data_IF_353742407754
#
_entry.id   IF_353742407754
#
_cell.length_a   1.000
_cell.length_b   1.000
_cell.length_c   1.000
_cell.angle_alpha   90.00
_cell.angle_beta   90.00
_cell.angle_gamma   90.00
#
_symmetry.space_group_name_H-M   'P 1'
#
loop_
_entity.id
_entity.type
_entity.pdbx_description
1 polymer ?
#
# COMPACT_ATOMS: atom_id res chain seq x y z
N UNK A 1 80.73 24.09 12.14
CA UNK A 1 80.13 22.67 11.43
C UNK A 1 78.99 22.65 12.32
N UNK A 2 77.90 22.97 11.41
CA UNK A 2 76.03 23.01 11.97
C UNK A 2 75.67 21.96 10.82
N UNK A 3 75.44 21.13 11.57
CA UNK A 3 74.79 19.80 10.70
C UNK A 3 72.88 20.12 10.63
N UNK A 4 72.36 20.55 9.81
CA UNK A 4 70.80 20.70 9.76
C UNK A 4 70.26 19.20 9.52
N UNK A 5 68.82 18.86 9.83
CA UNK A 5 68.06 17.65 9.94
C UNK A 5 67.10 17.77 8.77
N UNK A 6 67.47 17.08 8.16
CA UNK A 6 66.64 16.46 6.68
C UNK A 6 65.43 16.18 7.38
N UNK A 7 63.98 16.45 7.19
CA UNK A 7 62.97 16.08 7.24
C UNK A 7 62.28 14.97 6.10
N UNK A 8 62.17 14.26 6.34
CA UNK A 8 61.15 13.37 5.11
C UNK A 8 60.05 12.96 5.24
N UNK A 9 59.80 13.87 4.38
CA UNK A 9 57.89 13.69 3.97
C UNK A 9 57.97 12.26 3.40
N UNK A 10 57.15 11.11 4.38
CA UNK A 10 56.25 10.52 3.76
C UNK A 10 54.89 10.76 2.85
N UNK A 11 55.08 10.97 2.11
CA UNK A 11 53.53 11.35 1.37
C UNK A 11 52.82 9.67 1.03
N UNK A 12 51.91 9.79 1.91
CA UNK A 12 51.34 8.57 1.93
C UNK A 12 49.95 8.73 0.70
N UNK A 13 50.73 8.45 -0.79
CA UNK A 13 49.59 8.49 -1.64
C UNK A 13 48.70 7.25 -1.51
N UNK A 14 47.26 7.61 -1.00
CA UNK A 14 46.02 7.04 -0.82
C UNK A 14 45.72 6.53 -2.33
N UNK A 15 45.83 5.43 -2.68
CA UNK A 15 44.97 5.24 -4.05
C UNK A 15 43.50 5.39 -3.83
N UNK A 16 42.86 5.65 -4.60
CA UNK A 16 41.30 5.26 -4.80
C UNK A 16 40.76 4.20 -4.67
N UNK A 17 40.31 3.93 -3.62
CA UNK A 17 39.70 2.81 -3.46
C UNK A 17 38.61 3.02 -4.82
N UNK A 18 38.94 1.61 -6.03
CA UNK A 18 37.73 1.30 -6.51
C UNK A 18 36.56 1.08 -5.78
N UNK A 19 35.45 1.99 -6.40
CA UNK A 19 33.98 1.32 -5.74
C UNK A 19 33.67 0.40 -6.40
N UNK A 20 33.60 -0.89 -5.91
CA UNK A 20 32.93 -2.38 -5.82
C UNK A 20 31.54 -2.13 -6.41
N UNK A 21 31.54 -2.87 -7.71
CA UNK A 21 30.04 -2.66 -8.19
C UNK A 21 29.31 -3.47 -7.39
N UNK A 22 27.69 -2.86 -7.35
CA UNK A 22 27.12 -4.41 -6.95
C UNK A 22 27.12 -5.56 -8.11
N UNK A 23 26.57 -6.75 -7.25
CA UNK A 23 27.01 -8.12 -7.86
C UNK A 23 25.94 -8.02 -8.43
N UNK A 24 25.79 -8.90 -9.79
CA UNK A 24 24.39 -9.33 -10.56
C UNK A 24 23.64 -9.72 -9.69
N UNK A 25 22.11 -9.36 -9.98
CA UNK A 25 21.08 -9.84 -9.25
C UNK A 25 20.66 -11.40 -9.82
N UNK A 26 20.05 -12.27 -8.74
CA UNK A 26 20.14 -13.92 -8.35
C UNK A 26 19.11 -14.17 -8.28
N UNK A 27 18.19 -14.74 -9.27
CA UNK A 27 16.63 -15.68 -8.93
C UNK A 27 17.30 -16.10 -7.32
N UNK A 28 16.31 -16.41 -6.82
CA UNK A 28 16.45 -17.29 -4.91
C UNK A 28 15.19 -17.90 -5.66
N UNK A 29 14.99 -19.04 -4.82
CA UNK A 29 13.89 -19.79 -3.95
C UNK A 29 13.77 -19.76 -2.16
N UNK A 30 12.07 -19.35 -2.30
CA UNK A 30 12.05 -19.28 -0.57
C UNK A 30 10.73 -20.67 -0.55
N UNK A 31 10.71 -21.04 0.53
CA UNK A 31 9.34 -21.73 1.33
C UNK A 31 8.85 -21.13 1.78
N UNK A 32 7.34 -20.94 1.81
CA UNK A 32 6.76 -20.59 2.69
C UNK A 32 6.40 -21.50 3.55
N UNK A 33 5.76 -21.18 4.80
CA UNK A 33 5.39 -21.83 6.10
C UNK A 33 4.54 -23.48 5.49
N UNK A 34 3.58 -23.35 4.66
CA UNK A 34 3.15 -24.18 4.45
C UNK A 34 3.50 -25.13 3.04
N UNK A 35 4.79 -24.77 2.69
CA UNK A 35 5.73 -25.84 1.74
C UNK A 35 5.60 -25.03 0.45
N UNK A 36 4.67 -23.83 0.53
CA UNK A 36 4.60 -23.14 -0.99
C UNK A 36 5.90 -22.72 -1.59
N UNK A 37 6.26 -23.12 -2.88
CA UNK A 37 7.28 -22.52 -3.07
C UNK A 37 7.89 -20.99 -3.96
N UNK A 38 7.82 -20.13 -3.34
CA UNK A 38 8.37 -18.56 -4.10
C UNK A 38 9.29 -18.43 -4.42
N UNK A 39 9.11 -17.92 -5.30
CA UNK A 39 10.24 -17.22 -6.50
C UNK A 39 10.53 -15.76 -6.09
N UNK A 40 11.45 -15.35 -5.94
CA UNK A 40 12.38 -13.90 -5.77
C UNK A 40 13.42 -13.97 -6.21
N UNK A 41 14.03 -12.27 -6.76
CA UNK A 41 15.43 -12.16 -7.19
C UNK A 41 15.90 -10.89 -6.05
N UNK A 42 16.71 -11.21 -5.98
CA UNK A 42 17.81 -10.84 -4.68
C UNK A 42 18.89 -9.96 -5.53
N UNK A 43 18.89 -8.90 -5.24
CA UNK A 43 19.90 -7.61 -5.28
C UNK A 43 20.80 -7.43 -4.22
N UNK A 44 22.19 -7.81 -4.28
CA UNK A 44 22.96 -7.52 -3.30
C UNK A 44 23.82 -6.18 -3.60
N UNK A 45 24.18 -6.07 -2.53
CA UNK A 45 24.87 -4.39 -2.15
C UNK A 45 26.42 -4.87 -2.11
N UNK A 46 27.31 -4.34 -2.83
CA UNK A 46 28.71 -4.57 -2.80
C UNK A 46 29.17 -4.59 -1.36
N UNK A 47 28.23 -3.88 -0.02
CA UNK A 47 28.98 -3.59 1.23
C UNK A 47 27.67 -4.11 2.01
N UNK A 48 28.14 -4.36 3.45
CA UNK A 48 27.11 -4.48 4.20
C UNK A 48 25.87 -2.86 4.66
N UNK A 49 24.91 -3.64 4.48
CA UNK A 49 23.93 -2.37 4.41
C UNK A 49 22.87 -2.51 4.40
N UNK A 50 21.70 -1.47 4.82
CA UNK A 50 19.91 -2.44 4.74
C UNK A 50 19.83 -2.61 3.28
N UNK A 51 18.29 -3.06 3.77
CA UNK A 51 17.42 -4.10 3.32
C UNK A 51 16.35 -3.68 3.05
N UNK A 52 15.92 -3.66 1.47
CA UNK A 52 14.35 -3.47 1.11
C UNK A 52 13.25 -4.47 0.27
N UNK A 53 12.65 -4.65 1.24
CA UNK A 53 11.70 -5.69 0.56
C UNK A 53 10.59 -5.10 -0.48
N UNK A 54 10.62 -5.65 -1.53
CA UNK A 54 10.10 -5.37 -2.84
C UNK A 54 8.12 -6.29 -3.61
N UNK A 55 7.65 -5.45 -2.91
CA UNK A 55 5.65 -6.29 -3.43
C UNK A 55 5.01 -5.80 -4.38
N UNK A 56 4.92 -6.55 -5.15
CA UNK A 56 4.27 -6.06 -6.77
C UNK A 56 2.53 -6.06 -6.46
N UNK A 57 2.08 -5.78 -7.86
CA UNK A 57 1.15 -5.51 -7.64
C UNK A 57 -0.11 -6.34 -8.33
N UNK A 58 -1.44 -6.71 -8.16
CA UNK A 58 -1.88 -7.53 -8.46
C UNK A 58 -2.24 -7.81 -9.64
N UNK A 59 -1.73 -7.55 -10.73
CA UNK A 59 -1.75 -8.00 -12.10
C UNK A 59 -0.24 -8.00 -12.60
N UNK A 60 0.78 -7.66 -11.76
CA UNK A 60 1.96 -8.22 -12.19
C UNK A 60 2.78 -9.27 -11.54
N UNK A 61 4.27 -9.07 -11.63
CA UNK A 61 5.37 -9.95 -11.36
C UNK A 61 6.53 -9.46 -10.41
N UNK A 62 7.31 -10.05 -9.34
CA UNK A 62 8.28 -9.09 -8.94
C UNK A 62 9.31 -8.58 -9.92
N UNK A 63 9.15 -8.96 -11.70
CA UNK A 63 10.15 -7.80 -12.38
C UNK A 63 9.73 -6.70 -12.54
N UNK A 64 8.10 -6.43 -12.17
CA UNK A 64 7.88 -5.18 -12.36
C UNK A 64 8.82 -4.05 -11.60
N UNK A 65 9.59 -4.66 -10.95
CA UNK A 65 10.87 -3.51 -9.70
C UNK A 65 12.09 -4.15 -10.30
N UNK A 66 12.52 -4.17 -11.80
CA UNK A 66 13.74 -4.36 -12.52
C UNK A 66 14.19 -2.90 -12.50
N UNK A 67 13.26 -1.93 -12.65
CA UNK A 67 13.77 -0.72 -12.64
C UNK A 67 14.47 -0.14 -11.43
N UNK A 68 14.07 -0.47 -10.34
CA UNK A 68 14.52 -0.22 -8.92
C UNK A 68 15.55 -1.12 -8.36
N UNK A 69 15.77 -1.98 -8.42
CA UNK A 69 15.94 -2.84 -7.51
C UNK A 69 18.08 -3.12 -7.55
N UNK A 70 18.25 -3.22 -9.13
CA UNK A 70 19.80 -2.96 -9.65
C UNK A 70 19.82 -1.37 -9.13
N UNK A 71 19.24 -0.31 -8.76
CA UNK A 71 19.70 0.54 -8.11
C UNK A 71 19.88 1.13 -6.69
N UNK A 72 18.97 0.18 -6.06
CA UNK A 72 19.31 -0.07 -4.92
C UNK A 72 20.16 -0.61 -4.30
N UNK A 73 20.58 -1.91 -4.88
CA UNK A 73 22.20 -2.09 -4.93
C UNK A 73 23.36 -1.63 -5.17
N UNK A 74 23.40 -0.77 -5.97
CA UNK A 74 24.45 0.27 -6.23
C UNK A 74 24.67 1.31 -5.16
N UNK A 75 23.68 1.63 -4.53
CA UNK A 75 23.42 2.35 -3.55
C UNK A 75 23.39 1.94 -2.45
N UNK A 76 24.06 1.00 -2.39
CA UNK A 76 24.59 -0.48 -0.83
C UNK A 76 23.43 -0.52 -0.02
N UNK A 77 22.01 -0.35 -0.84
CA UNK A 77 20.88 -1.45 -0.21
C UNK A 77 20.40 -2.26 -0.89
N UNK A 78 20.56 -3.51 0.04
CA UNK A 78 20.01 -4.66 -0.43
C UNK A 78 18.63 -4.73 -0.98
N UNK A 79 18.33 -5.54 -2.15
CA UNK A 79 16.62 -5.39 -2.58
C UNK A 79 16.02 -7.04 -2.52
N UNK A 80 14.77 -7.49 -2.36
CA UNK A 80 14.31 -8.38 -2.88
C UNK A 80 13.11 -7.97 -3.46
N UNK A 81 12.87 -8.82 -4.56
CA UNK A 81 11.67 -8.70 -4.84
C UNK A 81 10.93 -9.93 -5.25
N UNK A 82 9.88 -10.08 -4.79
CA UNK A 82 8.84 -11.95 -4.53
C UNK A 82 8.19 -11.78 -5.33
N UNK A 83 7.51 -12.90 -6.36
CA UNK A 83 6.12 -13.34 -6.60
C UNK A 83 5.53 -13.80 -5.50
N UNK A 84 4.37 -13.54 -5.35
CA UNK A 84 3.06 -13.70 -4.68
C UNK A 84 2.88 -15.08 -5.12
N UNK A 85 2.83 -15.77 -4.05
CA UNK A 85 1.86 -17.51 -4.33
C UNK A 85 0.94 -16.99 -5.68
N UNK A 86 0.88 -18.06 -6.43
CA UNK A 86 -0.04 -18.01 -7.42
C UNK A 86 0.11 -16.96 -8.92
N UNK A 87 1.55 -16.77 -8.42
CA UNK A 87 2.08 -15.28 -9.45
C UNK A 87 3.56 -15.78 -10.14
N UNK A 88 3.63 -15.00 -11.12
CA UNK A 88 5.18 -15.48 -11.78
C UNK A 88 5.39 -16.55 -12.12
N UNK A 89 6.14 -17.23 -11.47
CA UNK A 89 7.10 -18.38 -10.93
C UNK A 89 6.81 -18.63 -9.89
N UNK A 90 5.98 -18.28 -8.57
CA UNK A 90 5.81 -18.79 -7.50
C UNK A 90 4.64 -19.98 -7.94
N UNK A 91 4.91 -20.84 -6.71
CA UNK A 91 3.85 -22.08 -6.38
C UNK A 91 2.70 -21.92 -5.66
N UNK A 92 1.24 -22.18 -6.03
CA UNK A 92 -0.12 -22.07 -5.72
C UNK A 92 -1.13 -21.56 -6.19
N UNK A 93 -2.34 -21.46 -5.83
CA UNK A 93 -3.37 -21.40 -6.86
C UNK A 93 -3.40 -19.59 -7.39
N UNK A 94 -3.88 -19.69 -8.44
CA UNK A 94 -3.81 -17.93 -8.95
C UNK A 94 -4.91 -17.64 -7.93
N UNK A 95 -4.94 -16.53 -7.68
CA UNK A 95 -6.37 -15.68 -7.40
C UNK A 95 -7.20 -15.36 -7.81
N UNK A 96 -6.80 -15.05 -9.34
CA UNK A 96 -7.78 -14.70 -10.24
C UNK A 96 -8.78 -15.99 -10.98
N UNK A 97 -7.82 -16.91 -10.78
CA UNK A 97 -8.30 -18.61 -11.27
C UNK A 97 -9.39 -18.79 -10.43
N UNK A 98 -9.77 -18.38 -9.43
CA UNK A 98 -10.42 -18.60 -7.81
C UNK A 98 -11.79 -17.95 -7.96
N UNK A 99 -13.08 -18.49 -7.41
CA UNK A 99 -13.96 -18.17 -6.50
C UNK A 99 -14.06 -16.92 -5.38
N UNK A 100 -14.23 -15.94 -5.65
CA UNK A 100 -14.03 -14.17 -4.94
C UNK A 100 -13.23 -14.69 -3.84
N UNK A 101 -14.31 -15.29 -3.17
CA UNK A 101 -14.06 -15.80 -1.62
C UNK A 101 -12.84 -16.71 -1.54
N UNK A 102 -12.33 -17.40 -1.83
CA UNK A 102 -11.15 -18.34 -1.90
C UNK A 102 -9.94 -17.37 -2.18
N UNK A 103 -10.24 -16.33 -3.56
CA UNK A 103 -9.09 -15.90 -3.98
C UNK A 103 -8.83 -14.45 -2.96
N UNK A 104 -10.08 -13.87 -2.05
CA UNK A 104 -9.86 -13.23 -0.56
C UNK A 104 -9.18 -13.88 0.58
N UNK A 105 -9.45 -15.12 0.70
CA UNK A 105 -8.74 -16.04 1.45
C UNK A 105 -7.43 -15.95 0.88
N UNK A 106 -6.70 -16.58 0.53
CA UNK A 106 -5.15 -16.51 -0.19
C UNK A 106 -4.79 -15.24 0.25
N UNK A 107 -5.46 -13.88 -0.27
CA UNK A 107 -4.64 -12.61 0.33
C UNK A 107 -4.62 -12.29 1.52
N UNK A 108 -5.94 -12.55 2.00
CA UNK A 108 -5.72 -12.44 3.93
C UNK A 108 -4.85 -13.61 4.67
N UNK A 109 -4.95 -14.44 4.16
CA UNK A 109 -4.68 -15.57 5.07
C UNK A 109 -3.23 -16.28 4.79
N UNK A 110 -2.94 -16.05 3.59
CA UNK A 110 -1.44 -16.62 2.96
C UNK A 110 -0.64 -16.14 2.48
N UNK A 111 -0.89 -14.72 1.76
CA UNK A 111 0.07 -13.71 1.65
C UNK A 111 0.76 -12.93 2.54
N UNK A 112 0.23 -12.99 4.28
CA UNK A 112 0.97 -12.14 4.97
C UNK A 112 2.44 -13.71 5.82
N UNK A 113 1.90 -14.43 5.71
CA UNK A 113 3.37 -15.85 5.88
C UNK A 113 4.03 -15.99 4.70
N UNK A 114 3.90 -15.39 3.15
CA UNK A 114 4.24 -15.53 2.12
C UNK A 114 5.39 -14.50 2.38
N UNK A 115 5.10 -13.32 2.90
CA UNK A 115 5.59 -12.03 2.58
C UNK A 115 6.64 -12.11 3.79
N UNK A 116 6.05 -12.68 5.02
CA UNK A 116 7.01 -12.79 6.47
C UNK A 116 8.47 -13.72 6.13
N UNK A 117 7.81 -14.96 5.44
CA UNK A 117 9.16 -15.80 4.67
C UNK A 117 9.98 -15.20 3.64
N UNK A 118 9.49 -13.68 2.89
CA UNK A 118 10.04 -13.18 1.95
C UNK A 118 11.29 -12.41 2.83
N UNK A 119 10.98 -11.77 4.06
CA UNK A 119 11.15 -10.55 4.90
C UNK A 119 12.55 -11.59 5.74
N UNK A 120 12.10 -12.85 5.98
CA UNK A 120 13.22 -13.64 6.68
C UNK A 120 14.29 -13.86 5.95
N UNK A 121 14.18 -13.84 4.41
CA UNK A 121 15.05 -14.58 3.99
C UNK A 121 15.97 -13.29 3.65
N UNK A 122 15.22 -12.16 3.23
CA UNK A 122 16.14 -10.78 3.30
C UNK A 122 17.22 -11.05 4.12
N UNK A 123 16.37 -10.66 5.63
CA UNK A 123 17.65 -10.17 6.71
C UNK A 123 17.85 -11.04 7.21
N UNK A 124 17.96 -12.04 6.82
CA UNK A 124 19.31 -13.49 6.27
C UNK A 124 20.42 -13.57 5.50
N UNK A 125 20.36 -12.38 4.78
CA UNK A 125 21.41 -12.79 3.94
C UNK A 125 22.73 -11.94 4.62
N UNK A 126 23.90 -12.49 3.78
CA UNK A 126 25.22 -12.34 4.67
C UNK A 126 25.40 -10.25 4.23
N UNK A 127 25.46 -9.34 4.79
CA UNK A 127 26.07 -8.02 5.29
C UNK A 127 24.33 -7.33 5.03
N UNK A 128 23.56 -7.92 5.43
CA UNK A 128 22.14 -7.29 5.38
C UNK A 128 21.96 -6.73 7.44
N UNK A 129 21.92 -5.04 7.44
CA UNK A 129 21.45 -4.98 8.46
C UNK A 129 20.47 -5.02 8.93
N UNK A 130 19.58 -5.59 10.07
CA UNK A 130 18.27 -6.08 10.17
C UNK A 130 17.63 -5.19 10.93
N UNK A 131 18.49 -4.03 11.48
CA UNK A 131 17.43 -2.93 12.13
C UNK A 131 17.75 -1.95 10.85
N UNK A 132 17.68 -1.86 9.92
CA UNK A 132 17.23 -1.01 9.04
C UNK A 132 16.79 -1.30 8.07
N UNK A 133 15.77 -1.51 7.77
CA UNK A 133 14.99 -2.40 6.86
C UNK A 133 13.66 -1.69 6.35
N UNK A 134 13.89 -1.46 4.68
CA UNK A 134 12.38 -0.58 4.12
C UNK A 134 11.55 -1.73 3.26
N UNK A 135 10.59 -1.14 3.15
CA UNK A 135 9.25 -2.07 2.14
C UNK A 135 8.88 -1.28 1.32
N UNK A 136 8.48 -1.23 -0.44
CA UNK A 136 8.52 -1.34 -1.09
C UNK A 136 6.79 -1.33 -1.55
N UNK A 137 5.65 -1.00 -1.98
CA UNK A 137 4.42 -1.51 -2.65
C UNK A 137 3.71 -0.91 -3.44
N UNK A 138 3.45 -1.59 -4.79
CA UNK A 138 2.41 -1.03 -5.58
C UNK A 138 1.01 -1.43 -5.68
N UNK A 139 0.07 -1.01 -6.20
CA UNK A 139 -1.39 -1.70 -5.80
C UNK A 139 -1.73 -1.86 -4.67
N UNK A 140 -1.99 -3.38 -4.68
CA UNK A 140 -2.39 -3.96 -3.69
C UNK A 140 -1.46 -4.49 -3.01
N UNK A 141 0.31 -4.35 -3.43
CA UNK A 141 1.45 -4.38 -2.48
C UNK A 141 1.32 -3.02 -1.23
N UNK A 142 0.89 -2.10 -1.68
CA UNK A 142 0.64 -0.66 -0.89
C UNK A 142 0.26 -1.44 0.43
N UNK A 143 -0.91 -2.23 0.59
CA UNK A 143 -1.40 -2.77 1.62
C UNK A 143 -0.59 -3.91 2.18
N UNK A 144 0.56 -4.41 1.35
CA UNK A 144 1.00 -5.74 1.98
C UNK A 144 2.25 -4.98 2.84
N UNK A 145 2.89 -4.09 2.07
CA UNK A 145 3.83 -3.13 2.57
C UNK A 145 3.32 -2.96 3.94
N UNK A 146 2.57 -1.87 4.13
CA UNK A 146 2.45 -1.29 5.76
C UNK A 146 1.79 -2.51 6.57
N UNK A 147 0.89 -3.30 6.35
CA UNK A 147 0.87 -4.72 7.23
C UNK A 147 2.63 -5.27 7.48
N UNK A 148 3.46 -5.54 6.24
CA UNK A 148 4.95 -5.41 6.51
C UNK A 148 5.41 -4.98 8.05
N UNK A 149 5.21 -3.99 7.70
CA UNK A 149 5.57 -2.70 8.64
C UNK A 149 5.03 -3.25 10.21
N UNK A 150 3.91 -3.30 9.82
CA UNK A 150 2.72 -3.67 11.27
C UNK A 150 3.50 -5.04 12.20
N UNK A 151 3.89 -5.66 11.16
CA UNK A 151 4.25 -6.64 12.25
C UNK A 151 5.92 -7.21 12.46
N UNK A 152 6.80 -6.18 11.51
CA UNK A 152 8.22 -6.08 11.73
C UNK A 152 8.68 -4.94 12.22
N UNK A 153 8.53 -4.36 13.37
CA UNK A 153 9.14 -2.78 13.72
C UNK A 153 10.58 -2.70 13.47
N UNK A 154 11.36 -3.39 12.59
CA UNK A 154 12.33 -2.99 11.77
C UNK A 154 12.32 -2.33 10.61
N UNK A 155 11.26 -2.08 9.95
CA UNK A 155 10.90 -2.13 8.60
C UNK A 155 10.89 -0.37 9.45
N UNK A 156 11.46 0.92 8.67
CA UNK A 156 12.34 2.06 9.47
C UNK A 156 11.46 3.23 7.94
N UNK A 157 10.59 2.60 7.32
CA UNK A 157 10.89 3.16 5.86
C UNK A 157 9.83 2.62 4.68
N UNK A 158 8.65 3.21 4.43
CA UNK A 158 7.80 2.69 2.93
C UNK A 158 8.01 3.87 1.98
N UNK A 159 7.72 3.33 0.89
CA UNK A 159 7.52 3.81 -0.40
C UNK A 159 6.53 3.01 -1.60
N UNK A 160 5.56 3.50 -1.33
CA UNK A 160 4.20 3.41 -1.54
C UNK A 160 3.86 4.04 -2.47
N UNK A 161 3.42 3.24 -3.65
CA UNK A 161 2.78 3.84 -5.70
C UNK A 161 1.39 3.43 -6.00
N UNK A 162 0.75 3.96 -5.90
CA UNK A 162 -0.56 4.15 -6.32
C UNK A 162 -1.39 2.88 -5.52
N UNK A 163 -2.30 2.74 -4.42
CA UNK A 163 -2.93 1.55 -3.92
C UNK A 163 -3.48 2.66 -2.65
N UNK A 164 -4.39 1.63 -2.25
CA UNK A 164 -5.36 1.42 -1.37
C UNK A 164 -4.38 0.95 0.17
N UNK A 165 -5.14 1.44 1.40
CA UNK A 165 -4.23 0.90 2.53
C UNK A 165 -5.49 -0.05 3.41
N UNK A 166 -5.29 -0.93 4.04
CA UNK A 166 -6.35 -1.53 4.56
C UNK A 166 -6.91 -0.87 6.04
N UNK A 167 -7.81 -0.82 6.55
CA UNK A 167 -8.53 -0.47 7.81
C UNK A 167 -7.13 -0.36 8.66
N UNK A 168 -6.71 -1.88 9.19
CA UNK A 168 -5.55 -2.32 10.24
C UNK A 168 -4.57 -1.20 9.55
N UNK A 169 -4.21 -1.33 8.47
CA UNK A 169 -2.62 -0.73 8.17
C UNK A 169 -2.68 0.52 8.29
N UNK A 170 -3.91 1.36 8.32
CA UNK A 170 -4.00 3.15 7.85
C UNK A 170 -4.22 3.24 9.58
N UNK A 171 -4.79 2.36 10.48
CA UNK A 171 -4.54 2.79 11.55
C UNK A 171 -3.23 2.55 12.20
N UNK A 172 -2.35 2.01 11.93
CA UNK A 172 -0.88 1.63 12.29
C UNK A 172 -0.09 2.74 12.04
N UNK A 173 -0.81 3.00 10.23
CA UNK A 173 0.26 4.18 9.66
C UNK A 173 -0.10 5.81 10.68
N UNK A 174 -1.28 5.60 11.25
CA UNK A 174 -1.73 6.83 12.07
C UNK A 174 -1.12 7.10 13.33
N UNK A 175 -0.98 5.58 13.81
CA UNK A 175 -0.31 5.49 15.44
C UNK A 175 1.45 5.28 15.21
N UNK A 176 1.97 5.56 14.11
CA UNK A 176 3.29 5.29 13.80
C UNK A 176 4.10 6.63 13.35
N UNK A 177 3.63 7.53 13.63
CA UNK A 177 4.14 8.92 13.11
C UNK A 177 5.46 9.39 12.99
N UNK A 178 6.85 8.20 13.47
CA UNK A 178 8.03 7.91 13.63
C UNK A 178 8.19 7.91 12.15
N UNK A 179 7.45 6.85 11.38
CA UNK A 179 7.66 5.78 9.98
C UNK A 179 7.43 6.90 8.84
N UNK A 180 8.58 7.31 8.25
CA UNK A 180 8.67 7.88 7.09
C UNK A 180 8.14 7.12 5.68
N UNK A 181 7.06 8.38 5.33
CA UNK A 181 6.52 7.30 4.01
C UNK A 181 7.04 8.01 2.89
N UNK A 182 6.82 7.71 1.66
CA UNK A 182 7.23 8.15 0.25
C UNK A 182 6.06 7.57 -0.65
N UNK A 183 5.14 8.64 -1.35
CA UNK A 183 3.97 8.38 -2.26
C UNK A 183 4.32 8.81 -3.24
N UNK A 184 4.05 7.76 -4.24
CA UNK A 184 3.74 8.16 -5.90
C UNK A 184 2.68 7.91 -6.74
N UNK A 185 1.91 8.86 -7.33
CA UNK A 185 0.94 8.17 -8.58
C UNK A 185 0.73 9.04 -9.63
N UNK A 186 0.30 8.48 -10.47
CA UNK A 186 -0.16 9.32 -11.90
C UNK A 186 -1.93 9.51 -11.81
N UNK A 187 -1.86 10.91 -12.63
CA UNK A 187 -3.47 11.13 -12.85
C UNK A 187 -4.31 10.41 -14.00
N UNK A 188 -3.38 9.77 -14.37
CA UNK A 188 -4.10 9.23 -15.49
C UNK A 188 -3.99 7.51 -15.31
N UNK A 189 -4.13 7.37 -14.06
CA UNK A 189 -4.30 5.68 -13.57
C UNK A 189 -5.39 5.20 -13.75
N UNK A 190 -5.64 4.35 -14.78
CA UNK A 190 -6.56 4.09 -15.07
C UNK A 190 -7.46 2.84 -13.81
N UNK A 191 -7.51 2.54 -13.00
CA UNK A 191 -7.95 2.28 -12.00
C UNK A 191 -8.70 3.17 -11.07
N UNK A 192 -7.71 4.00 -10.98
CA UNK A 192 -8.36 5.32 -10.16
C UNK A 192 -7.78 5.99 -10.52
N UNK A 193 -8.63 7.10 -11.08
CA UNK A 193 -8.54 8.65 -11.05
C UNK A 193 -7.82 10.18 -9.71
N UNK A 194 -8.56 9.34 -8.83
CA UNK A 194 -8.12 10.15 -7.22
C UNK A 194 -6.71 9.21 -6.95
N UNK A 195 -6.32 8.79 -7.32
CA UNK A 195 -4.92 8.19 -7.26
C UNK A 195 -3.74 9.40 -6.28
N UNK A 196 -3.75 9.98 -7.15
CA UNK A 196 -2.90 10.99 -6.72
C UNK A 196 -3.30 11.64 -4.95
N UNK A 197 -4.84 12.43 -4.80
CA UNK A 197 -5.51 12.75 -3.73
C UNK A 197 -5.42 11.71 -3.08
N UNK A 198 -5.63 10.72 -2.82
CA UNK A 198 -5.25 9.21 -1.86
C UNK A 198 -4.32 9.02 -1.54
N UNK A 199 -3.33 8.96 -2.17
CA UNK A 199 -1.61 8.69 -1.41
C UNK A 199 -1.59 10.37 -0.70
N UNK A 200 -2.05 11.53 -1.15
CA UNK A 200 -1.39 12.63 -0.48
C UNK A 200 -2.30 12.11 0.97
N UNK A 201 -3.24 12.07 0.72
CA UNK A 201 -4.46 12.17 1.75
C UNK A 201 -3.67 11.04 3.07
N UNK A 202 -3.08 10.01 2.42
CA UNK A 202 -2.76 8.99 3.41
C UNK A 202 -1.17 9.41 3.79
N UNK A 203 -0.46 9.90 3.36
CA UNK A 203 0.32 10.71 4.08
C UNK A 203 0.48 11.67 4.64
N UNK A 204 -1.08 12.52 5.10
CA UNK A 204 -1.78 13.16 5.79
C UNK A 204 -2.13 12.55 6.81
N UNK A 205 -2.49 11.24 7.09
CA UNK A 205 -2.84 10.18 7.94
C UNK A 205 -1.73 10.03 8.30
N UNK A 206 -1.11 9.58 8.36
CA UNK A 206 0.40 9.28 8.78
C UNK A 206 0.95 10.24 9.42
N UNK A 207 1.36 11.26 9.04
CA UNK A 207 1.43 12.52 9.96
C UNK A 207 2.71 12.79 9.84
N UNK A 208 3.86 11.29 9.37
CA UNK A 208 5.45 12.09 9.66
C UNK A 208 5.55 13.58 8.77
N UNK A 209 6.83 14.51 9.30
CA UNK A 209 7.00 15.48 8.56
C UNK A 209 7.91 15.23 7.34
N UNK A 210 8.53 14.01 7.08
CA UNK A 210 9.47 13.91 6.42
C UNK A 210 8.98 13.28 5.32
N UNK A 211 7.39 12.87 5.15
CA UNK A 211 6.61 12.24 4.01
C UNK A 211 6.56 12.99 2.61
N UNK A 212 6.74 12.31 1.52
CA UNK A 212 7.57 12.49 0.25
C UNK A 212 6.36 12.24 -0.62
N UNK A 213 5.74 12.82 -1.37
CA UNK A 213 4.88 12.63 -2.72
C UNK A 213 5.35 13.28 -3.46
N UNK A 214 5.55 12.41 -5.11
CA UNK A 214 5.84 12.58 -6.25
C UNK A 214 4.18 12.39 -7.32
N UNK A 215 3.81 13.14 -7.21
CA UNK A 215 2.98 13.43 -8.58
C UNK A 215 3.15 13.31 -9.96
N UNK A 216 2.96 12.66 -10.74
CA UNK A 216 2.99 12.68 -12.14
C UNK A 216 1.81 12.84 -13.53
N UNK A 217 1.67 13.56 -14.30
CA UNK A 217 0.27 13.71 -15.23
C UNK A 217 -0.17 12.36 -15.63
N UNK A 218 0.61 11.79 -15.87
CA UNK A 218 0.83 9.93 -17.16
C UNK A 218 1.85 9.01 -16.32
N UNK A 219 1.70 8.34 -16.48
CA UNK A 219 2.81 6.60 -16.07
C UNK A 219 1.48 5.60 -15.51
N UNK A 220 0.61 6.01 -15.77
CA UNK A 220 -0.65 4.78 -15.05
C UNK A 220 -0.17 4.06 -13.51
N UNK A 221 -0.11 2.57 -13.29
CA UNK A 221 -0.98 2.62 -12.08
C UNK A 221 0.34 2.31 -11.71
N UNK A 222 0.50 2.35 -10.58
CA UNK A 222 1.72 1.59 -9.43
C UNK A 222 3.03 1.81 -10.19
N UNK A 223 4.25 0.71 -10.19
CA UNK A 223 5.02 0.34 -11.28
C UNK A 223 5.09 0.51 -12.73
N UNK A 224 3.62 0.75 -13.33
CA UNK A 224 3.98 0.98 -14.67
C UNK A 224 4.25 2.60 -14.81
N UNK A 225 4.32 3.47 -13.84
CA UNK A 225 5.17 4.70 -13.93
C UNK A 225 6.72 4.97 -13.88
N UNK A 226 7.44 3.83 -13.61
CA UNK A 226 8.84 3.81 -13.90
C UNK A 226 9.13 3.85 -15.44
N UNK A 227 8.24 3.41 -16.53
CA UNK A 227 8.42 3.42 -17.75
C UNK A 227 8.47 5.17 -18.46
N UNK A 228 7.48 5.69 -18.41
CA UNK A 228 7.53 7.19 -18.61
C UNK A 228 8.28 7.78 -17.77
N UNK A 229 8.64 7.70 -16.63
CA UNK A 229 9.70 8.68 -15.52
C UNK A 229 10.74 7.67 -14.83
N UNK A 230 11.84 7.42 -15.30
CA UNK A 230 13.00 6.75 -15.20
C UNK A 230 13.60 7.32 -14.14
N UNK A 231 13.12 8.74 -13.56
CA UNK A 231 13.45 9.72 -12.12
C UNK A 231 12.85 9.23 -10.93
N UNK A 232 11.53 8.65 -11.35
CA UNK A 232 11.59 7.95 -10.04
C UNK A 232 12.00 6.94 -9.23
N UNK A 233 12.48 5.90 -9.93
CA UNK A 233 13.03 5.01 -9.45
C UNK A 233 14.45 5.50 -8.82
N UNK A 234 14.91 6.76 -9.39
CA UNK A 234 16.38 7.06 -8.66
C UNK A 234 15.72 7.83 -7.24
N UNK A 235 14.52 8.53 -7.30
CA UNK A 235 14.04 9.54 -5.99
C UNK A 235 13.79 8.44 -5.12
N UNK A 236 13.23 7.22 -5.58
CA UNK A 236 13.27 6.01 -4.15
C UNK A 236 14.23 5.82 -3.65
N UNK A 237 15.09 5.21 -4.36
CA UNK A 237 16.48 5.11 -4.05
C UNK A 237 17.09 6.39 -3.20
N UNK A 238 17.11 7.65 -3.42
CA UNK A 238 17.57 8.92 -2.90
C UNK A 238 16.84 8.77 -1.44
N UNK A 239 15.56 8.37 -1.06
CA UNK A 239 14.57 7.93 -0.36
C UNK A 239 14.88 7.16 0.60
N UNK A 240 15.05 5.83 0.02
CA UNK A 240 15.74 5.06 1.41
C UNK A 240 17.31 5.14 1.57
N UNK A 241 17.76 6.01 0.98
CA UNK A 241 19.57 6.24 1.05
C UNK A 241 19.32 7.57 2.00
N UNK A 242 18.30 8.54 2.45
CA UNK A 242 18.19 9.17 3.59
C UNK A 242 17.46 8.34 4.60
N UNK A 243 16.52 7.85 4.97
CA UNK A 243 15.73 7.32 5.47
C UNK A 243 16.17 5.82 6.05
N UNK A 244 17.12 5.35 5.88
CA UNK A 244 17.89 4.17 6.25
C UNK A 244 19.25 4.09 6.78
N UNK A 245 19.59 5.05 5.38
CA UNK A 245 21.50 5.60 5.52
C UNK A 245 21.61 6.16 6.41
N UNK A 246 21.41 7.78 6.01
CA UNK A 246 21.67 8.86 6.78
C UNK A 246 21.04 9.47 7.72
N UNK A 247 19.83 9.08 7.82
CA UNK A 247 18.78 9.51 8.83
C UNK A 247 17.77 8.56 9.14
N UNK A 248 18.33 7.12 9.81
CA UNK A 248 17.12 6.28 9.97
C UNK A 248 16.33 6.40 11.23
N UNK A 249 14.92 6.42 10.54
CA UNK A 249 14.01 6.76 11.62
C UNK A 249 14.25 5.71 12.67
N UNK A 250 13.89 6.37 13.95
CA UNK A 250 13.80 6.30 15.08
C UNK A 250 12.46 5.68 15.73
N UNK A 251 12.42 4.62 16.30
CA UNK A 251 10.39 4.25 16.83
C UNK A 251 10.41 4.86 18.13
N UNK A 252 12.21 5.44 19.03
CA UNK A 252 11.14 6.25 20.20
C UNK A 252 11.17 7.43 19.72
N UNK A 253 11.39 7.88 18.44
CA UNK A 253 11.73 9.43 18.36
C UNK A 253 9.78 10.31 18.64
N UNK A 254 9.59 11.29 19.36
CA UNK A 254 8.29 12.07 19.75
C UNK A 254 8.21 12.54 18.22
N UNK A 255 7.16 12.33 17.70
CA UNK A 255 6.64 13.45 16.52
C UNK A 255 5.67 13.80 16.76
N UNK A 256 5.71 14.64 16.98
CA UNK A 256 3.93 16.07 17.38
C UNK A 256 3.42 15.82 15.63
N UNK A 257 2.09 15.15 16.02
CA UNK A 257 0.90 15.40 14.75
C UNK A 257 -0.18 16.31 15.35
N UNK A 258 -0.46 17.02 13.94
CA UNK A 258 -1.54 17.89 14.55
C UNK A 258 -2.91 16.76 14.18
N UNK A 259 -4.36 17.31 14.77
CA UNK A 259 -4.74 15.99 14.94
C UNK A 259 -6.17 16.34 14.32
N UNK A 260 -6.20 16.06 13.38
CA UNK A 260 -7.10 17.09 12.44
C UNK A 260 -8.31 16.26 12.21
N UNK A 261 -9.59 17.08 12.18
CA UNK A 261 -10.88 16.32 11.73
C UNK A 261 -11.01 15.07 11.24
N UNK A 262 -10.49 15.07 10.33
CA UNK A 262 -10.01 13.53 9.25
C UNK A 262 -9.88 12.88 10.01
N UNK A 263 -8.64 13.03 10.91
CA UNK A 263 -7.86 11.91 11.72
C UNK A 263 -8.90 11.53 13.20
N UNK A 264 -9.52 12.23 13.63
CA UNK A 264 -10.34 12.09 14.62
C UNK A 264 -11.61 11.18 13.80
N UNK A 265 -12.02 11.62 13.03
CA UNK A 265 -13.25 11.12 12.37
C UNK A 265 -12.35 9.28 11.73
N UNK A 266 -11.77 9.02 11.45
CA UNK A 266 -10.69 7.47 11.40
C UNK A 266 -10.72 6.97 12.37
N UNK A 267 -10.10 7.29 13.23
CA UNK A 267 -10.13 6.83 14.67
C UNK A 267 -11.03 6.18 15.44
N UNK A 268 -12.35 7.04 15.12
CA UNK A 268 -13.48 6.66 15.86
C UNK A 268 -13.43 5.81 14.90
N UNK A 269 -14.32 5.79 13.61
CA UNK A 269 -15.01 4.98 12.79
C UNK A 269 -13.87 3.86 12.19
N UNK A 270 -12.75 3.34 12.96
CA UNK A 270 -12.01 1.72 13.20
C UNK A 270 -12.06 1.07 13.78
N UNK A 271 -12.85 1.81 15.38
CA UNK A 271 -13.24 1.04 16.54
C UNK A 271 -14.94 0.12 16.12
N UNK A 272 -14.83 -0.71 16.81
CA UNK A 272 -15.92 -1.20 16.51
C UNK A 272 -17.27 -0.66 16.99
N UNK A 273 -17.29 0.33 18.17
CA UNK A 273 -18.27 0.84 18.98
C UNK A 273 -18.32 2.38 18.24
N UNK A 274 -16.91 3.03 17.89
CA UNK A 274 -17.08 4.44 17.62
C UNK A 274 -17.35 5.31 16.37
N UNK A 275 -18.29 4.02 15.28
CA UNK A 275 -18.98 4.57 13.90
C UNK A 275 -19.57 5.58 14.40
N UNK A 276 -20.58 5.27 14.75
CA UNK A 276 -21.55 6.17 15.52
C UNK A 276 -21.28 7.93 15.69
N UNK A 277 -20.52 7.97 16.70
CA UNK A 277 -19.59 9.02 17.03
C UNK A 277 -18.47 9.34 15.68
N UNK A 278 -18.08 8.66 14.98
CA UNK A 278 -17.35 9.14 13.63
C UNK A 278 -18.08 9.41 13.06
N UNK A 279 -19.69 9.30 12.47
CA UNK A 279 -20.63 9.69 11.71
C UNK A 279 -21.37 11.62 12.05
N UNK A 280 -21.57 11.13 13.93
CA UNK A 280 -22.01 12.39 14.62
C UNK A 280 -20.72 13.96 14.24
N UNK A 281 -19.60 13.67 14.87
CA UNK A 281 -18.62 14.15 14.15
C UNK A 281 -18.44 14.74 12.92
N UNK A 282 -18.62 13.86 11.94
CA UNK A 282 -18.42 14.37 10.60
C UNK A 282 -19.77 15.28 10.24
N UNK A 283 -20.90 15.09 10.74
CA UNK A 283 -22.43 16.25 10.54
C UNK A 283 -21.49 17.82 11.34
N UNK A 284 -21.22 17.67 12.39
CA UNK A 284 -21.08 18.93 13.19
C UNK A 284 -19.96 19.42 12.75
N UNK A 285 -18.68 18.64 12.46
CA UNK A 285 -17.38 19.55 11.35
C UNK A 285 -17.97 20.26 10.26
N UNK A 286 -18.75 19.22 9.44
CA UNK A 286 -18.54 19.98 7.61
C UNK A 286 -20.06 20.46 8.23
N UNK A 287 -20.91 20.83 8.97
CA UNK A 287 -21.83 22.18 9.02
C UNK A 287 -21.60 23.32 8.99
N UNK A 288 -20.47 23.02 9.87
CA UNK A 288 -19.58 24.28 10.38
C UNK A 288 -18.49 24.74 9.14
N UNK A 289 -17.58 23.50 8.74
CA UNK A 289 -16.53 24.10 7.36
C UNK A 289 -17.16 22.59 6.47
N UNK A 290 -17.16 22.55 5.32
CA UNK A 290 -17.54 21.89 4.71
C UNK A 290 -16.63 20.47 3.91
N UNK A 291 -15.23 21.47 3.78
CA UNK A 291 -13.89 20.83 3.98
C UNK A 291 -13.42 20.10 4.57
N UNK A 292 -13.23 20.47 5.92
CA UNK A 292 -12.72 19.95 7.12
C UNK A 292 -12.53 18.79 7.92
N UNK A 293 -13.02 17.69 6.93
CA UNK A 293 -13.13 16.28 6.86
C UNK A 293 -13.00 15.61 5.23
N UNK A 294 -11.82 15.18 4.89
CA UNK A 294 -11.73 14.57 3.16
C UNK A 294 -11.80 12.84 3.76
N UNK A 295 -12.10 12.23 2.92
CA UNK A 295 -12.05 10.81 2.69
C UNK A 295 -11.83 10.46 1.85
N UNK A 296 -11.12 9.82 1.34
CA UNK A 296 -11.48 9.46 -0.06
C UNK A 296 -12.73 7.72 0.00
N UNK A 297 -13.30 7.95 -1.64
CA UNK A 297 -14.45 7.10 -1.66
C UNK A 297 -13.78 4.93 -1.34
N UNK A 298 -12.57 5.22 -2.00
CA UNK A 298 -12.25 3.60 -1.82
C UNK A 298 -11.49 3.51 -0.26
N UNK A 299 -10.76 4.32 0.63
CA UNK A 299 -10.86 4.13 2.18
C UNK A 299 -11.77 3.71 2.52
N UNK A 300 -12.90 4.93 2.49
CA UNK A 300 -14.58 4.81 3.11
C UNK A 300 -15.11 3.11 3.21
N UNK A 301 -14.77 2.92 1.60
CA UNK A 301 -15.41 1.80 1.02
C UNK A 301 -14.86 1.08 1.73
N UNK A 302 -13.22 0.74 1.82
CA UNK A 302 -12.54 -0.50 2.41
C UNK A 302 -13.22 -0.69 4.08
N UNK A 303 -13.37 0.51 4.53
CA UNK A 303 -13.73 0.35 6.45
C UNK A 303 -14.98 -0.19 6.26
N UNK A 304 -15.99 0.22 5.53
CA UNK A 304 -17.27 -0.12 5.93
C UNK A 304 -17.20 -2.01 5.14
N UNK A 305 -16.68 -2.33 4.44
CA UNK A 305 -16.34 -3.45 4.38
C UNK A 305 -15.55 -4.23 5.59
N UNK A 306 -14.73 -3.77 6.16
CA UNK A 306 -14.33 -4.40 7.30
C UNK A 306 -15.09 -4.21 8.51
N UNK A 307 -15.87 -3.60 8.55
CA UNK A 307 -16.88 -3.61 9.38
C UNK A 307 -18.09 -4.76 8.84
N UNK A 308 -18.22 -4.80 7.50
CA UNK A 308 -19.15 -5.57 7.53
C UNK A 308 -18.76 -7.48 7.39
N UNK A 309 -17.36 -7.61 7.12
CA UNK A 309 -16.67 -8.94 6.98
C UNK A 309 -16.44 -9.12 8.67
N UNK A 310 -16.31 -8.29 9.68
CA UNK A 310 -16.38 -8.55 10.85
C UNK A 310 -17.87 -8.72 11.52
N UNK A 311 -18.67 -8.70 11.21
CA UNK A 311 -19.97 -9.42 11.28
C UNK A 311 -21.10 -7.99 11.74
N UNK A 312 -20.25 -6.55 11.71
CA UNK A 312 -20.95 -4.96 12.09
C UNK A 312 -21.45 -4.51 11.56
N UNK A 313 -22.57 -5.45 11.12
CA UNK A 313 -23.34 -4.75 9.84
C UNK A 313 -24.08 -3.70 10.20
N UNK A 314 -24.45 -2.72 11.02
CA UNK A 314 -25.42 -1.73 11.38
C UNK A 314 -24.10 -0.86 11.25
N UNK A 315 -22.93 -0.99 11.41
CA UNK A 315 -21.86 -0.15 11.49
C UNK A 315 -21.67 0.05 9.96
N UNK A 316 -21.24 -0.71 9.20
CA UNK A 316 -21.03 -0.93 8.07
C UNK A 316 -22.14 -0.13 7.10
N UNK A 317 -23.40 -0.12 7.43
CA UNK A 317 -24.66 0.61 6.94
C UNK A 317 -24.27 1.94 6.72
N UNK A 318 -23.57 2.73 7.74
CA UNK A 318 -23.30 3.55 8.52
C UNK A 318 -22.60 4.23 7.43
N UNK A 319 -21.47 3.85 7.16
CA UNK A 319 -20.33 4.06 6.86
C UNK A 319 -20.63 4.10 5.28
N UNK A 320 -21.48 3.03 4.39
CA UNK A 320 -21.72 2.90 3.36
C UNK A 320 -22.63 4.06 2.98
N UNK A 321 -23.58 4.78 3.82
CA UNK A 321 -24.75 5.96 3.49
C UNK A 321 -23.52 7.15 3.50
N UNK A 322 -22.79 7.26 4.27
CA UNK A 322 -21.71 8.66 4.33
C UNK A 322 -20.99 8.26 3.01
N UNK A 323 -20.73 7.69 2.53
CA UNK A 323 -20.22 7.20 1.62
C UNK A 323 -20.48 7.79 0.00
N UNK A 324 -22.17 7.45 0.22
CA UNK A 324 -22.94 7.23 -1.00
C UNK A 324 -23.73 9.05 -0.66
N UNK A 325 -23.49 9.42 0.18
CA UNK A 325 -23.55 11.35 0.82
C UNK A 325 -22.38 12.15 -0.10
N UNK A 326 -21.38 11.09 0.44
CA UNK A 326 -20.13 12.21 -0.41
C UNK A 326 -19.77 11.81 -1.59
N UNK A 327 -20.37 10.72 -2.39
CA UNK A 327 -19.68 10.39 -3.76
C UNK A 327 -21.26 9.80 -4.51
N UNK A 328 -21.99 10.97 -4.47
CA UNK A 328 -23.84 10.96 -5.68
C UNK A 328 -23.88 10.03 -6.59
N UNK A 329 -22.50 10.24 -7.58
CA UNK A 329 -22.22 10.12 -8.98
C UNK A 329 -21.94 8.11 -8.96
N UNK A 330 -20.74 8.37 -7.61
CA UNK A 330 -19.81 6.77 -8.06
C UNK A 330 -21.29 5.67 -7.77
N UNK A 331 -21.15 5.16 -8.90
CA UNK A 331 -21.93 3.50 -9.19
C UNK A 331 -21.18 2.34 -8.02
N UNK A 332 -20.34 2.41 -7.17
CA UNK A 332 -19.40 1.44 -6.60
C UNK A 332 -20.25 1.48 -5.23
N UNK A 333 -20.36 3.03 -4.82
CA UNK A 333 -20.57 3.28 -3.42
C UNK A 333 -22.07 2.85 -3.41
N UNK A 334 -23.38 2.64 -3.98
CA UNK A 334 -24.41 2.24 -4.22
C UNK A 334 -24.31 1.00 -4.32
N UNK A 335 -23.47 -0.12 -4.85
CA UNK A 335 -23.43 -1.27 -4.85
C UNK A 335 -22.72 -1.92 -3.89
N UNK A 336 -22.00 -1.38 -2.84
CA UNK A 336 -21.31 -1.72 -1.73
C UNK A 336 -22.15 -1.53 -0.76
N UNK A 337 -23.31 -0.33 -0.55
CA UNK A 337 -24.50 -0.26 0.43
C UNK A 337 -25.60 -1.36 -0.04
N UNK A 338 -25.75 -2.02 -1.37
CA UNK A 338 -26.66 -3.03 -1.38
C UNK A 338 -25.96 -4.08 -0.77
N UNK A 339 -24.78 -4.62 -0.69
CA UNK A 339 -24.48 -5.71 0.22
C UNK A 339 -24.63 -5.15 1.05
N UNK A 340 -24.37 -4.58 1.97
CA UNK A 340 -24.61 -3.98 3.83
C UNK A 340 -26.04 -4.66 4.04
N UNK A 341 -27.04 -4.08 2.66
CA UNK A 341 -28.48 -3.85 3.35
C UNK A 341 -28.84 -5.27 2.89
N UNK A 342 -28.18 -6.07 1.68
CA UNK A 342 -28.70 -7.78 2.14
C UNK A 342 -28.31 -8.75 2.55
N UNK A 343 -27.06 -8.18 3.34
CA UNK A 343 -26.28 -8.81 4.57
C UNK A 343 -27.35 -8.90 5.72
N UNK A 344 -27.63 -7.40 6.03
CA UNK A 344 -29.11 -7.44 6.97
C UNK A 344 -30.33 -7.31 6.83
N UNK A 345 -30.30 -8.51 5.61
CA UNK A 345 -32.26 -9.07 5.71
C UNK A 345 -32.97 -7.78 5.17
N UNK A 346 -32.66 -6.60 4.44
CA UNK A 346 -32.98 -5.62 3.93
C UNK A 346 -33.40 -5.12 2.64
N UNK A 347 -34.20 -6.63 2.08
CA UNK A 347 -33.85 -6.58 0.75
C UNK A 347 -34.96 -5.65 -0.37
N UNK A 348 -35.47 -4.97 0.02
CA UNK A 348 -36.05 -4.02 -0.64
C UNK A 348 -34.93 -2.63 -0.83
N UNK A 349 -34.13 -2.34 0.40
CA UNK A 349 -33.50 -1.38 0.40
C UNK A 349 -31.92 -2.06 -0.38
N UNK A 350 -31.74 -2.53 -0.35
CA UNK A 350 -30.88 -3.77 -1.58
C UNK A 350 -31.18 -3.88 -2.37
N UNK A 351 -32.38 -4.06 -3.43
CA UNK A 351 -32.33 -4.10 -4.66
C UNK A 351 -32.34 -2.83 -5.19
N UNK A 352 -32.52 -1.47 -4.42
CA UNK A 352 -33.14 -0.15 -4.58
C UNK A 352 -31.57 0.19 -5.00
N UNK A 353 -30.81 0.12 -4.11
CA UNK A 353 -29.43 0.18 -3.94
C UNK A 353 -28.59 -0.48 -4.99
N UNK A 354 -28.41 -1.70 -5.50
CA UNK A 354 -28.44 -1.91 -6.58
C UNK A 354 -28.81 -1.55 -8.09
N UNK A 355 -30.37 -1.75 -8.20
CA UNK A 355 -30.34 -0.67 -9.39
C UNK A 355 -30.11 0.48 -9.62
N UNK A 356 -29.87 1.33 -8.24
CA UNK A 356 -29.19 2.81 -8.85
C UNK A 356 -28.05 2.39 -9.04
N UNK A 357 -27.31 1.48 -8.34
CA UNK A 357 -25.40 1.60 -8.64
C UNK A 357 -25.42 1.37 -10.59
N UNK A 358 -26.64 0.77 -11.09
CA UNK A 358 -26.56 0.15 -12.63
C UNK A 358 -27.01 1.41 -13.34
N UNK A 359 -27.78 2.38 -12.83
CA UNK A 359 -28.26 3.68 -12.78
C UNK A 359 -27.57 4.91 -13.37
N UNK A 360 -26.39 4.67 -12.41
CA UNK A 360 -25.26 5.47 -12.25
C UNK A 360 -23.68 5.13 -13.31
N UNK A 361 -23.86 3.91 -13.67
CA UNK A 361 -23.04 3.58 -14.53
C UNK A 361 -22.57 4.12 -15.97
N UNK A 362 -23.48 4.48 -16.38
CA UNK A 362 -23.45 5.31 -17.67
C UNK A 362 -22.74 6.61 -17.41
N UNK A 363 -23.09 7.56 -16.25
CA UNK A 363 -22.23 8.63 -16.61
C UNK A 363 -21.04 8.22 -14.73
N UNK A 364 -20.55 6.79 -14.82
CA UNK A 364 -19.18 6.70 -13.86
C UNK A 364 -18.18 6.86 -14.97
N UNK A 365 -17.30 7.58 -14.53
CA UNK A 365 -15.76 7.66 -15.17
C UNK A 365 -14.88 6.44 -14.86
N UNK A 366 -15.29 5.81 -13.96
CA UNK A 366 -14.11 4.46 -13.40
C UNK A 366 -13.93 3.67 -14.70
N UNK A 367 -12.63 3.21 -15.06
CA UNK A 367 -12.36 2.03 -15.73
C UNK A 367 -13.37 1.01 -16.23
N UNK A 368 -13.44 0.59 -17.48
CA UNK A 368 -14.44 -0.49 -18.14
C UNK A 368 -14.66 -1.58 -17.60
N UNK A 369 -13.28 -2.16 -16.67
CA UNK A 369 -13.47 -3.13 -15.93
C UNK A 369 -13.77 -3.25 -14.59
N UNK A 370 -13.55 -2.26 -14.05
CA UNK A 370 -14.00 -2.14 -13.02
C UNK A 370 -15.87 -1.85 -13.13
N UNK A 371 -16.57 -0.79 -14.22
CA UNK A 371 -17.69 -1.20 -14.59
C UNK A 371 -18.45 -2.22 -14.57
N UNK A 372 -17.52 -3.08 -15.15
CA UNK A 372 -18.21 -4.49 -15.29
C UNK A 372 -18.34 -5.23 -13.74
N UNK A 373 -17.49 -4.87 -13.61
CA UNK A 373 -17.31 -5.91 -11.87
C UNK A 373 -18.26 -5.04 -11.05
N UNK A 374 -18.59 -4.09 -11.08
CA UNK A 374 -19.74 -3.28 -10.41
C UNK A 374 -21.15 -3.39 -10.88
N UNK A 375 -21.03 -3.76 -12.32
CA UNK A 375 -22.50 -4.60 -12.88
C UNK A 375 -22.78 -5.56 -12.60
N UNK A 376 -21.65 -6.48 -13.11
CA UNK A 376 -22.16 -7.76 -12.58
C UNK A 376 -22.54 -8.52 -10.91
N UNK A 377 -21.89 -8.25 -10.07
CA UNK A 377 -22.53 -7.79 -8.51
C UNK A 377 -23.43 -7.28 -8.38
N UNK A 378 -24.08 -5.97 -9.21
CA UNK A 378 -25.67 -5.74 -8.85
C UNK A 378 -26.28 -6.42 -9.59
N UNK A 379 -26.26 -7.22 -10.55
CA UNK A 379 -27.00 -7.63 -11.36
C UNK A 379 -26.94 -9.24 -10.82
N UNK A 380 -26.16 -9.55 -10.26
CA UNK A 380 -26.64 -10.54 -9.12
C UNK A 380 -27.03 -10.78 -8.11
N UNK A 381 -26.88 -9.22 -7.20
CA UNK A 381 -28.25 -9.42 -6.07
C UNK A 381 -29.75 -9.09 -6.81
N UNK A 382 -29.85 -8.18 -7.70
CA UNK A 382 -30.86 -8.37 -8.46
C UNK A 382 -31.78 -9.40 -8.99
N UNK A 383 -30.85 -10.19 -9.21
CA UNK A 383 -31.14 -11.64 -9.48
C UNK A 383 -32.12 -12.48 -8.55
N UNK A 384 -30.63 -12.42 -7.47
CA UNK A 384 -31.04 -12.81 -6.36
C UNK A 384 -32.98 -12.55 -5.45
N UNK A 385 -32.60 -11.23 -5.31
CA UNK A 385 -33.70 -10.21 -5.05
C UNK A 385 -35.19 -10.87 -5.62
N UNK A 386 -34.87 -10.53 -6.83
CA UNK A 386 -36.31 -11.07 -7.68
C UNK A 386 -36.14 -12.12 -7.67
N UNK A 387 -35.75 -12.93 -7.77
CA UNK A 387 -36.00 -14.72 -7.79
C UNK A 387 -36.41 -15.44 -6.25
N UNK A 388 -36.06 -14.95 -5.29
CA UNK A 388 -36.68 -15.14 -4.11
C UNK A 388 -38.38 -14.87 -3.84
N UNK A 389 -38.61 -13.73 -4.83
CA UNK A 389 -40.32 -13.66 -4.69
C UNK A 389 -41.36 -14.49 -5.22
N UNK A 390 -41.06 -15.58 -6.12
CA UNK A 390 -41.30 -16.19 -6.73
C UNK A 390 -41.43 -17.67 -5.86
#
# INVERSE_FOLDING_TARGET
MTFAPAVFLLALSGAPALAQSAPAPRDVTLKAADGTTLKGTYYAAATPGPAVLLLHMCNTTRKSWEPLGPQLAAAGIHALSVDYRGFGESGGDRADALAPQDAQRIVTEKWPGDIDAAYDFLISQPGVDRTRVGAAGGSCGVTQAVNLARRHPDVRSLALLAGPIDPDGLAFLTQTPWLPVFAAAAADDQYDDSAPEMMQWILSMSGNPRNKFSGFKDGKHGTEIFGPHPELPRQIVAWYADTLVKNPADPKAAVTVKNTPTRQFWQKASTPDGVGAAVQLFYDTVERNPRAIVIPEAQLNLLGYGHLQAGRITQAIQLFRLNTMLYPKSANTFDSLGDAYLANGQNELALRSSEKAIALLKDDHSGEERKKAIRDSAEQKIAKLKGDKK
#
